data_IF_671003486127
#
_entry.id   IF_671003486127
#
_cell.length_a   1.000
_cell.length_b   1.000
_cell.length_c   1.000
_cell.angle_alpha   90.00
_cell.angle_beta   90.00
_cell.angle_gamma   90.00
#
_symmetry.space_group_name_H-M   'P 1'
#
loop_
_entity.id
_entity.type
_entity.pdbx_description
1 polymer ?
#
# COMPACT_ATOMS: atom_id res chain seq x y z
N UNK A 1 7.97 0.50 -1.86
CA UNK A 1 7.05 -0.42 -2.15
C UNK A 1 7.42 -1.88 -1.83
N UNK A 2 6.29 -3.04 -2.07
CA UNK A 2 6.86 -4.06 -2.05
C UNK A 2 5.80 -5.23 -3.47
N UNK A 3 6.46 -5.71 -4.42
CA UNK A 3 5.48 -6.36 -5.11
C UNK A 3 6.47 -7.61 -5.69
N UNK A 4 5.99 -8.50 -5.22
CA UNK A 4 6.17 -10.10 -5.44
C UNK A 4 5.34 -10.51 -5.92
N UNK A 5 5.64 -10.98 -7.36
CA UNK A 5 4.95 -11.43 -8.29
C UNK A 5 5.99 -12.24 -9.19
N UNK A 6 5.34 -13.19 -10.11
CA UNK A 6 5.85 -13.88 -10.68
C UNK A 6 5.87 -13.48 -12.02
N UNK A 7 6.09 -11.81 -12.41
CA UNK A 7 5.84 -11.60 -14.06
C UNK A 7 5.79 -10.05 -13.96
N UNK A 8 6.52 -9.48 -15.01
CA UNK A 8 6.83 -7.82 -14.69
C UNK A 8 5.20 -7.41 -14.70
N UNK A 9 4.60 -8.08 -15.58
CA UNK A 9 3.14 -7.13 -16.16
C UNK A 9 2.05 -6.68 -14.72
N UNK A 10 2.52 -7.24 -13.71
CA UNK A 10 2.04 -7.03 -12.26
C UNK A 10 2.03 -5.37 -11.79
N UNK A 11 3.33 -4.98 -12.40
CA UNK A 11 3.18 -3.47 -12.84
C UNK A 11 2.61 -3.01 -13.86
N UNK A 12 1.68 -2.41 -13.71
CA UNK A 12 0.66 -2.43 -14.98
C UNK A 12 0.47 -0.58 -14.76
N UNK A 13 -0.69 0.07 -15.68
CA UNK A 13 -0.97 1.49 -15.45
C UNK A 13 -1.04 2.28 -14.10
N UNK A 14 -1.82 1.28 -13.37
CA UNK A 14 -2.11 1.82 -11.75
C UNK A 14 -0.82 1.80 -10.85
N UNK A 15 -0.49 0.79 -11.07
CA UNK A 15 1.24 0.79 -9.90
C UNK A 15 1.82 1.95 -10.78
N UNK A 16 2.09 2.30 -12.03
CA UNK A 16 2.76 3.49 -12.47
C UNK A 16 2.15 5.00 -12.21
N UNK A 17 0.92 5.04 -12.10
CA UNK A 17 -0.07 5.75 -11.62
C UNK A 17 0.43 6.14 -10.09
N UNK A 18 0.23 5.23 -9.15
CA UNK A 18 0.53 5.13 -8.02
C UNK A 18 1.84 5.88 -7.73
N UNK A 19 3.08 5.63 -8.20
CA UNK A 19 3.96 6.06 -8.24
C UNK A 19 4.78 7.11 -8.60
N UNK A 20 3.80 8.07 -10.12
CA UNK A 20 3.56 9.45 -10.58
C UNK A 20 3.10 10.29 -9.57
N UNK A 21 1.77 9.72 -8.79
CA UNK A 21 1.27 10.56 -7.89
C UNK A 21 2.51 10.41 -6.34
N UNK A 22 2.83 9.50 -6.19
CA UNK A 22 3.72 9.84 -5.13
C UNK A 22 4.86 10.91 -5.23
N UNK A 23 5.59 11.12 -6.82
CA UNK A 23 6.67 11.79 -7.13
C UNK A 23 5.94 13.54 -7.32
N UNK A 24 4.45 13.07 -7.70
CA UNK A 24 3.55 14.63 -7.92
C UNK A 24 4.27 15.42 -6.12
N UNK A 25 3.88 14.91 -5.40
CA UNK A 25 3.58 15.04 -4.04
C UNK A 25 5.36 15.14 -3.36
N UNK A 26 5.68 14.16 -3.59
CA UNK A 26 7.42 14.50 -3.23
C UNK A 26 8.30 14.01 -4.16
N UNK A 27 8.97 15.00 -5.38
CA UNK A 27 9.11 15.17 -5.82
C UNK A 27 10.84 14.66 -5.51
N UNK A 28 11.15 15.09 -4.34
CA UNK A 28 12.54 14.92 -4.13
C UNK A 28 12.79 13.21 -3.13
N UNK A 29 11.40 12.44 -2.94
CA UNK A 29 11.82 11.17 -2.44
C UNK A 29 12.57 10.27 -2.93
N UNK A 30 12.86 9.48 -2.41
CA UNK A 30 13.67 8.33 -3.16
C UNK A 30 12.94 7.08 -3.31
N UNK A 31 12.13 6.21 -4.34
CA UNK A 31 11.52 5.23 -4.02
C UNK A 31 11.92 3.68 -4.69
N UNK A 32 12.06 2.60 -3.81
CA UNK A 32 12.56 1.86 -3.86
C UNK A 32 11.15 0.70 -3.55
N UNK A 33 11.64 0.10 -5.24
CA UNK A 33 10.04 -0.83 -5.46
C UNK A 33 11.14 -2.20 -5.23
N UNK A 34 10.98 -2.86 -3.67
CA UNK A 34 11.33 -4.32 -3.56
C UNK A 34 10.40 -5.20 -4.39
N UNK A 35 11.09 -5.87 -5.41
CA UNK A 35 10.40 -7.13 -6.32
C UNK A 35 11.11 -7.97 -6.92
N UNK A 36 10.61 -8.91 -6.95
CA UNK A 36 11.38 -10.23 -7.31
C UNK A 36 11.33 -9.90 -9.22
N UNK A 37 10.51 -9.50 -10.10
CA UNK A 37 10.33 -9.35 -11.64
C UNK A 37 10.69 -7.69 -11.57
N UNK A 38 10.50 -7.28 -10.85
CA UNK A 38 10.69 -5.60 -11.60
C UNK A 38 12.44 -5.28 -11.42
N UNK A 39 13.34 -6.33 -10.92
CA UNK A 39 14.76 -6.21 -10.83
C UNK A 39 15.13 -6.88 -12.28
N UNK A 40 15.11 -6.27 -13.13
CA UNK A 40 15.10 -7.00 -14.98
C UNK A 40 14.91 -5.79 -15.72
N UNK A 41 15.79 -6.20 -16.74
CA UNK A 41 15.71 -5.42 -18.07
C UNK A 41 14.55 -4.60 -18.22
N UNK A 42 12.75 -5.26 -18.43
CA UNK A 42 11.94 -4.71 -18.47
C UNK A 42 11.22 -4.20 -17.17
N UNK A 43 11.49 -4.32 -16.29
CA UNK A 43 11.01 -3.93 -15.29
C UNK A 43 12.22 -2.05 -14.76
N UNK A 44 13.42 -2.20 -15.77
CA UNK A 44 13.76 -1.29 -16.15
C UNK A 44 14.03 -0.12 -17.27
N UNK A 45 12.97 -0.47 -18.44
CA UNK A 45 12.67 -0.03 -18.78
C UNK A 45 10.88 0.72 -18.45
N UNK A 46 9.86 -0.07 -17.73
CA UNK A 46 9.01 0.62 -17.52
C UNK A 46 9.74 1.72 -16.41
N UNK A 47 10.53 1.76 -15.58
CA UNK A 47 11.14 2.74 -14.43
C UNK A 47 11.58 3.94 -15.25
N UNK A 48 11.88 3.51 -16.60
CA UNK A 48 12.79 4.63 -17.68
C UNK A 48 11.95 5.70 -17.51
N UNK A 49 10.90 6.17 -17.96
CA UNK A 49 10.47 7.44 -18.00
C UNK A 49 10.61 7.93 -16.75
N UNK A 50 10.28 7.79 -15.56
CA UNK A 50 10.16 8.65 -14.38
C UNK A 50 11.83 8.70 -13.69
N UNK A 51 13.03 7.62 -14.41
CA UNK A 51 14.23 8.41 -14.49
C UNK A 51 14.85 9.17 -15.42
N UNK A 52 14.17 8.95 -16.42
CA UNK A 52 14.46 10.34 -17.60
C UNK A 52 13.79 11.82 -17.04
N UNK A 53 13.23 11.82 -16.14
CA UNK A 53 12.27 12.93 -15.16
C UNK A 53 13.12 13.16 -13.88
N UNK A 54 14.34 12.53 -14.06
CA UNK A 54 15.11 13.04 -13.01
C UNK A 54 14.64 12.71 -11.65
N UNK A 55 13.30 11.77 -11.60
CA UNK A 55 13.08 10.80 -10.48
C UNK A 55 13.89 9.71 -9.78
N UNK A 56 13.84 10.03 -8.56
CA UNK A 56 15.16 8.95 -7.83
C UNK A 56 14.01 7.56 -7.68
N UNK A 57 14.13 6.42 -8.54
CA UNK A 57 13.56 5.30 -8.88
C UNK A 57 14.23 4.34 -8.86
N UNK A 58 14.50 3.29 -8.24
CA UNK A 58 15.19 2.01 -8.40
C UNK A 58 13.91 0.49 -8.18
N UNK A 59 13.95 -0.97 -8.62
CA UNK A 59 13.76 -2.06 -8.26
C UNK A 59 14.98 -2.65 -8.15
N UNK A 60 14.59 -3.69 -6.96
CA UNK A 60 15.92 -4.17 -6.23
C UNK A 60 14.90 -6.10 -5.58
N UNK A 61 15.98 -6.42 -6.34
CA UNK A 61 15.42 -8.05 -5.85
C UNK A 61 15.13 -8.19 -4.43
N UNK A 62 14.62 -8.70 -3.64
CA UNK A 62 14.21 -9.16 -2.63
C UNK A 62 15.53 -10.34 -1.84
N UNK A 63 16.58 -9.64 -0.81
CA UNK A 63 17.43 -10.51 -0.08
C UNK A 63 16.49 -11.09 1.22
N UNK A 64 15.82 -12.01 0.94
CA UNK A 64 14.75 -12.24 2.08
C UNK A 64 15.66 -12.49 3.54
N UNK A 65 16.88 -13.02 2.88
CA UNK A 65 17.44 -13.56 4.15
C UNK A 65 18.26 -12.60 5.15
N UNK A 66 18.58 -11.36 4.67
CA UNK A 66 19.61 -10.47 5.08
C UNK A 66 18.14 -9.39 5.37
N UNK A 67 16.95 -9.32 4.50
CA UNK A 67 16.16 -8.35 4.71
C UNK A 67 15.55 -8.79 5.92
N UNK A 68 15.31 -10.50 7.21
CA UNK A 68 14.78 -10.69 8.14
C UNK A 68 15.82 -10.65 9.24
N UNK A 69 17.39 -10.90 8.66
CA UNK A 69 18.26 -10.90 9.87
C UNK A 69 17.87 -10.16 10.97
N UNK A 70 18.61 -10.87 12.43
CA UNK A 70 18.22 -10.14 13.25
C UNK A 70 16.94 -9.72 13.55
N UNK A 71 16.22 -10.27 13.24
CA UNK A 71 14.67 -9.96 13.71
C UNK A 71 13.66 -11.34 13.63
N UNK A 72 12.54 -11.50 14.47
CA UNK A 72 12.00 -12.66 14.90
C UNK A 72 11.26 -13.13 13.53
N UNK A 73 11.38 -12.79 12.16
CA UNK A 73 11.21 -12.82 10.57
C UNK A 73 12.49 -14.39 10.47
N UNK A 74 13.52 -14.23 11.10
CA UNK A 74 14.37 -14.95 10.15
C UNK A 74 14.17 -16.38 10.92
N UNK A 75 13.99 -16.69 11.88
CA UNK A 75 13.66 -18.11 12.60
C UNK A 75 12.62 -18.30 11.60
N UNK A 76 11.14 -17.59 11.40
CA UNK A 76 10.24 -17.81 11.06
C UNK A 76 10.55 -18.08 9.23
N UNK A 77 11.30 -17.41 8.90
CA UNK A 77 11.77 -17.62 7.60
C UNK A 77 12.26 -18.83 7.11
N UNK A 78 13.30 -19.14 7.82
CA UNK A 78 13.87 -20.32 7.68
C UNK A 78 13.31 -21.77 8.14
N UNK A 79 11.88 -21.37 9.33
CA UNK A 79 11.13 -22.63 9.17
C UNK A 79 10.23 -22.81 8.36
N UNK A 80 10.06 -22.14 7.53
CA UNK A 80 8.51 -21.97 5.80
C UNK A 80 9.68 -22.57 4.96
N UNK A 81 11.28 -22.22 4.97
CA UNK A 81 12.04 -22.84 3.93
C UNK A 81 12.04 -25.02 4.06
N UNK A 82 12.59 -24.72 5.28
CA UNK A 82 12.61 -26.10 5.98
C UNK A 82 11.43 -27.16 5.91
N UNK A 83 9.96 -26.25 5.55
CA UNK A 83 8.51 -27.18 5.08
C UNK A 83 7.89 -27.56 6.71
N UNK A 84 8.32 -26.39 8.39
CA UNK A 84 7.97 -26.82 9.55
C UNK A 84 7.13 -25.70 9.51
N UNK A 85 7.14 -24.78 8.71
CA UNK A 85 5.81 -23.48 9.20
C UNK A 85 5.35 -24.40 7.37
N UNK A 86 4.13 -24.40 7.08
CA UNK A 86 2.82 -24.79 6.36
C UNK A 86 2.62 -23.43 5.58
N UNK A 87 2.50 -23.02 4.60
CA UNK A 87 2.55 -21.77 3.57
C UNK A 87 0.78 -21.64 3.68
N UNK A 88 0.08 -22.58 3.76
CA UNK A 88 -1.60 -22.41 3.60
C UNK A 88 -1.79 -22.22 2.73
N UNK A 89 -3.00 -21.70 2.65
CA UNK A 89 -3.86 -21.32 1.01
C UNK A 89 -4.04 -19.90 0.41
N UNK A 90 -3.19 -19.02 1.42
CA UNK A 90 -3.48 -17.53 0.82
C UNK A 90 -1.71 -17.55 0.10
N UNK A 91 -1.16 -16.74 -1.20
CA UNK A 91 -0.33 -17.27 -1.66
C UNK A 91 0.89 -16.69 -1.26
N UNK A 92 1.85 -17.79 -0.69
CA UNK A 92 3.10 -17.38 -0.25
C UNK A 92 3.55 -15.99 -0.64
N UNK A 93 3.35 -15.30 -1.55
CA UNK A 93 4.17 -14.18 -2.58
C UNK A 93 3.33 -12.91 -1.37
N UNK A 94 1.90 -12.80 -1.36
CA UNK A 94 1.29 -11.91 -0.19
C UNK A 94 1.83 -11.95 1.16
N UNK A 95 2.35 -13.53 1.74
CA UNK A 95 2.72 -13.21 3.14
C UNK A 95 3.73 -12.55 3.19
N UNK A 96 4.63 -13.10 2.40
CA UNK A 96 6.21 -12.53 2.28
C UNK A 96 5.85 -11.14 1.71
N UNK A 97 5.25 -10.99 0.99
CA UNK A 97 5.13 -9.32 0.91
C UNK A 97 4.53 -8.67 2.00
N UNK A 98 3.82 -8.92 3.04
CA UNK A 98 3.54 -8.58 4.38
C UNK A 98 4.24 -8.71 5.58
N UNK A 99 5.62 -9.80 5.69
CA UNK A 99 6.75 -9.47 6.38
C UNK A 99 7.69 -8.88 6.25
N UNK A 100 7.83 -8.32 4.26
CA UNK A 100 9.00 -7.98 4.29
C UNK A 100 8.72 -6.47 4.46
N UNK A 101 7.34 -5.96 3.95
CA UNK A 101 7.53 -4.54 4.76
C UNK A 101 7.57 -4.09 6.06
N UNK A 102 7.21 -5.00 6.79
CA UNK A 102 7.83 -4.72 8.39
C UNK A 102 9.15 -4.48 8.36
N UNK A 103 9.44 -5.84 8.34
CA UNK A 103 11.09 -5.63 8.38
C UNK A 103 12.02 -4.77 7.40
N UNK A 104 11.83 -4.41 6.27
CA UNK A 104 12.17 -3.27 5.72
C UNK A 104 11.96 -1.58 6.38
N UNK A 105 10.77 -1.79 6.85
CA UNK A 105 10.67 -0.79 7.71
C UNK A 105 11.07 -0.19 9.03
N UNK A 106 10.90 -1.42 9.73
CA UNK A 106 11.61 -1.71 10.85
C UNK A 106 13.08 -1.15 10.97
N UNK A 107 13.96 -2.04 9.69
CA UNK A 107 15.15 -2.33 9.51
C UNK A 107 16.04 0.16 8.89
N UNK A 108 14.91 0.44 7.51
CA UNK A 108 15.43 1.43 7.35
C UNK A 108 14.61 2.90 8.19
N UNK A 109 13.54 2.69 8.63
CA UNK A 109 12.15 3.17 9.02
C UNK A 109 11.57 4.28 7.43
N UNK A 110 11.27 5.33 7.65
CA UNK A 110 10.66 6.05 6.39
C UNK A 110 9.04 5.39 6.03
N UNK A 111 9.03 5.75 4.86
CA UNK A 111 7.52 5.16 4.59
C UNK A 111 7.30 4.54 3.75
N UNK A 112 5.99 3.36 4.06
CA UNK A 112 6.01 2.43 3.49
C UNK A 112 4.65 2.53 2.77
N UNK A 113 4.43 2.11 1.73
CA UNK A 113 2.90 2.29 0.64
C UNK A 113 2.70 0.51 -0.24
N UNK A 114 2.04 0.03 -0.18
CA UNK A 114 1.64 -0.98 -1.45
C UNK A 114 1.46 0.04 -2.69
N UNK A 115 1.56 -1.06 -3.89
CA UNK A 115 2.16 -0.32 -5.21
C UNK A 115 0.77 0.18 -5.63
N UNK A 116 -0.66 0.08 -4.95
CA UNK A 116 -1.84 0.46 -5.59
C UNK A 116 -2.07 1.34 -4.45
N UNK A 117 -1.86 2.04 -3.85
CA UNK A 117 -1.48 3.42 -2.86
C UNK A 117 -1.19 4.65 -3.80
N UNK A 118 -2.40 5.58 -4.44
CA UNK A 118 -2.08 6.67 -4.82
C UNK A 118 -2.52 8.15 -3.94
N UNK A 119 -0.95 8.89 -4.21
CA UNK A 119 -0.77 10.09 -2.82
C UNK A 119 -1.25 11.22 -3.83
N UNK A 120 -2.38 11.50 -2.51
CA UNK A 120 -3.02 12.94 -3.03
C UNK A 120 -2.42 14.31 -2.49
N UNK A 121 -2.28 13.85 -1.51
CA UNK A 121 -1.00 15.16 -0.59
C UNK A 121 -0.22 14.41 0.09
N UNK A 122 1.10 15.62 0.54
CA UNK A 122 2.60 15.17 0.90
C UNK A 122 1.98 14.64 1.93
N UNK A 123 2.89 13.28 2.35
CA UNK A 123 3.20 13.47 3.99
C UNK A 123 3.51 13.82 4.81
N UNK A 124 4.61 15.22 4.39
CA UNK A 124 5.09 15.86 5.32
C UNK A 124 4.28 15.84 6.66
N UNK A 125 5.12 16.15 7.80
CA UNK A 125 4.58 16.13 8.97
C UNK A 125 3.82 14.85 9.58
N UNK A 126 3.55 13.65 9.14
CA UNK A 126 3.51 12.54 9.73
C UNK A 126 4.57 11.77 9.26
N UNK A 127 4.24 11.17 11.12
CA UNK A 127 5.74 10.64 11.70
C UNK A 127 4.78 9.18 12.75
N UNK A 128 5.22 8.29 12.47
CA UNK A 128 4.66 6.75 13.37
C UNK A 128 3.76 6.82 13.23
N UNK A 129 2.98 6.83 12.62
CA UNK A 129 1.59 6.25 12.16
C UNK A 129 0.89 5.45 11.10
N UNK A 130 -0.01 4.81 11.45
CA UNK A 130 -0.71 3.60 10.72
C UNK A 130 -2.38 4.21 10.48
N UNK A 131 -2.79 3.63 9.24
CA UNK A 131 -4.52 3.84 9.14
C UNK A 131 -5.15 2.87 9.17
N UNK A 132 -6.64 3.51 10.30
CA UNK A 132 -7.58 2.95 10.22
C UNK A 132 -8.34 2.10 8.64
N UNK A 133 -8.39 1.32 8.54
CA UNK A 133 -9.13 1.02 7.84
C UNK A 133 -10.75 0.75 7.96
N UNK A 134 -11.53 0.28 9.12
CA UNK A 134 -12.77 0.78 8.91
C UNK A 134 -13.03 1.17 10.74
N UNK A 135 -13.65 1.64 10.63
CA UNK A 135 -14.51 2.58 12.54
C UNK A 135 -16.03 1.77 12.87
N UNK A 136 -15.83 1.35 14.09
CA UNK A 136 -17.04 1.18 14.40
C UNK A 136 -18.46 2.38 14.48
N UNK A 137 -19.02 1.89 13.55
CA UNK A 137 -20.57 3.24 13.86
C UNK A 137 -21.15 3.32 15.22
N UNK A 138 -20.84 2.68 15.83
CA UNK A 138 -21.42 3.34 17.03
C UNK A 138 -20.54 4.35 17.94
N UNK A 139 -19.45 3.17 18.36
CA UNK A 139 -18.09 4.07 19.50
C UNK A 139 -17.56 5.02 18.19
N UNK A 140 -17.13 5.37 17.42
CA UNK A 140 -16.19 5.50 16.67
C UNK A 140 -14.76 5.35 16.35
N UNK A 141 -14.68 4.36 17.29
CA UNK A 141 -13.59 3.78 17.07
C UNK A 141 -13.03 3.05 16.04
N UNK A 142 -11.56 2.83 15.87
CA UNK A 142 -11.23 2.06 15.33
C UNK A 142 -11.43 0.24 15.03
N UNK A 143 -12.10 -0.50 14.44
CA UNK A 143 -12.16 -1.57 14.26
C UNK A 143 -11.53 -2.55 13.48
N UNK A 144 -10.58 -1.85 12.36
CA UNK A 144 -9.23 -2.65 11.49
C UNK A 144 -8.44 -1.71 11.31
N UNK A 145 -6.97 -1.81 11.57
CA UNK A 145 -6.11 -1.41 10.96
C UNK A 145 -5.52 -1.65 9.78
N UNK A 146 -5.21 -1.18 9.14
CA UNK A 146 -4.37 -1.69 7.79
C UNK A 146 -2.71 -1.40 7.64
N UNK A 147 -2.07 -1.81 6.94
CA UNK A 147 -0.31 -2.08 6.92
C UNK A 147 -0.01 -2.03 5.34
N UNK A 148 -1.05 -1.28 4.17
CA UNK A 148 -1.09 -0.71 3.38
C UNK A 148 -0.11 0.75 3.08
N UNK A 149 0.00 1.64 4.18
CA UNK A 149 0.18 2.42 4.67
C UNK A 149 0.99 2.30 5.58
N UNK A 150 2.04 2.25 6.00
CA UNK A 150 3.30 3.02 7.69
C UNK A 150 4.25 3.62 7.11
N UNK A 151 4.11 4.93 8.05
CA UNK A 151 4.82 6.09 8.30
C UNK A 151 5.67 5.40 9.73
N UNK A 152 6.82 5.02 9.93
CA UNK A 152 7.31 4.97 11.51
C UNK A 152 9.09 5.30 11.18
N UNK A 153 9.56 5.62 12.10
CA UNK A 153 10.53 5.73 12.54
C UNK A 153 11.53 4.40 12.40
N UNK A 154 12.49 4.28 12.32
CA UNK A 154 13.90 3.09 12.15
C UNK A 154 13.57 2.60 13.22
N UNK A 155 13.70 1.24 13.51
CA UNK A 155 13.90 -0.30 15.06
C UNK A 155 12.57 0.92 16.09
N UNK A 156 11.28 1.53 15.34
CA UNK A 156 10.32 1.71 15.91
C UNK A 156 10.02 0.31 16.57
N UNK A 157 9.36 0.15 18.30
CA UNK A 157 9.58 -0.90 18.91
C UNK A 157 7.95 -1.63 18.38
N UNK A 158 6.99 -0.83 17.86
CA UNK A 158 5.94 -1.01 17.31
C UNK A 158 5.65 -2.05 16.21
N UNK A 159 6.66 -1.63 15.60
CA UNK A 159 6.92 -2.23 14.35
C UNK A 159 7.66 -3.60 14.69
N UNK A 160 8.73 -3.38 15.81
CA UNK A 160 8.91 -4.67 16.01
C UNK A 160 7.74 -6.06 16.44
N UNK A 161 6.93 -5.27 17.29
CA UNK A 161 5.84 -6.36 17.69
C UNK A 161 4.87 -6.73 16.64
N UNK A 162 5.08 -6.22 15.19
CA UNK A 162 4.50 -6.62 14.31
C UNK A 162 5.01 -7.80 13.83
N UNK A 163 6.17 -7.53 13.37
CA UNK A 163 7.32 -8.49 13.16
C UNK A 163 7.48 -10.30 14.32
N UNK A 164 7.32 -9.91 15.38
CA UNK A 164 7.48 -10.59 16.60
C UNK A 164 5.54 -11.49 16.05
N UNK A 165 4.49 -10.61 15.95
CA UNK A 165 3.23 -11.15 15.89
C UNK A 165 3.41 -12.11 14.88
N UNK A 166 3.95 -11.63 13.35
CA UNK A 166 3.40 -12.00 12.38
C UNK A 166 4.52 -13.84 12.69
N UNK A 167 5.91 -13.49 12.93
CA UNK A 167 6.48 -15.29 13.15
C UNK A 167 6.00 -16.40 13.92
N UNK A 168 4.98 -15.22 15.24
CA UNK A 168 4.44 -16.31 16.47
C UNK A 168 3.30 -16.95 15.56
N UNK A 169 2.18 -15.75 15.07
CA UNK A 169 0.73 -16.30 14.99
C UNK A 169 0.41 -16.52 13.29
N UNK A 170 1.55 -16.82 12.91
CA UNK A 170 1.26 -16.85 11.20
C UNK A 170 0.30 -17.82 10.80
N UNK A 171 -0.69 -17.95 9.96
CA UNK A 171 -1.60 -18.00 9.94
C UNK A 171 -1.89 -18.20 8.17
N UNK A 172 -1.10 -18.94 7.56
CA UNK A 172 -1.18 -18.58 5.69
C UNK A 172 -2.48 -19.38 5.21
N UNK A 173 -3.42 -19.87 6.07
CA UNK A 173 -5.06 -20.39 5.59
C UNK A 173 -6.04 -19.31 5.46
N UNK A 174 -5.58 -18.37 6.39
CA UNK A 174 -6.32 -16.96 7.04
C UNK A 174 -6.04 -15.59 5.80
N UNK A 175 -7.05 -15.37 5.11
CA UNK A 175 -7.10 -14.06 4.63
C UNK A 175 -6.76 -12.81 4.98
N UNK A 176 -6.28 -11.88 5.21
CA UNK A 176 -5.90 -10.60 6.18
C UNK A 176 -4.98 -10.98 7.49
N UNK A 177 -5.10 -12.66 7.51
CA UNK A 177 -4.63 -12.62 8.55
C UNK A 177 -3.39 -12.21 9.80
N UNK A 178 -2.74 -12.28 8.52
CA UNK A 178 -1.00 -11.70 8.36
C UNK A 178 -1.23 -10.38 8.01
N UNK A 179 -1.65 -9.79 8.16
CA UNK A 179 -1.48 -8.22 7.28
C UNK A 179 -2.46 -7.56 8.41
N UNK A 180 -3.83 -6.84 8.23
CA UNK A 180 -4.58 -6.02 8.53
C UNK A 180 -5.20 -6.16 10.14
N UNK A 181 -5.21 -7.62 10.30
CA UNK A 181 -5.66 -8.15 11.40
C UNK A 181 -4.61 -8.23 12.20
N UNK A 182 -3.32 -8.58 11.70
CA UNK A 182 -1.81 -8.57 12.49
C UNK A 182 -1.60 -7.45 12.98
N UNK A 183 -1.61 -6.11 12.28
CA UNK A 183 -1.67 -5.03 12.65
C UNK A 183 -2.56 -4.43 13.93
N UNK A 184 -3.65 -5.03 13.71
CA UNK A 184 -4.94 -4.51 14.68
C UNK A 184 -4.42 -5.11 15.83
N UNK A 185 -4.58 -6.40 15.92
CA UNK A 185 -4.13 -7.19 17.48
C UNK A 185 -3.21 -6.19 17.97
N UNK A 186 -2.04 -6.11 17.31
CA UNK A 186 -0.96 -5.53 17.97
C UNK A 186 -1.36 -4.36 18.75
N UNK A 187 -1.69 -3.55 18.05
CA UNK A 187 -1.63 -1.91 18.39
C UNK A 187 -3.21 -1.87 19.49
N UNK A 188 -4.18 -2.96 19.52
CA UNK A 188 -5.80 -3.23 20.58
C UNK A 188 -4.18 -3.69 21.80
N UNK A 189 -3.43 -4.33 21.87
CA UNK A 189 -2.96 -4.69 22.69
C UNK A 189 -1.86 -3.70 23.79
N UNK A 190 -1.40 -2.37 22.59
CA UNK A 190 -0.93 -1.47 23.12
C UNK A 190 -0.91 -0.26 23.34
N UNK A 191 -2.06 -0.19 22.70
CA UNK A 191 -2.89 1.18 22.54
C UNK A 191 -2.95 1.59 24.26
N UNK A 192 -3.16 2.81 24.52
CA UNK A 192 -1.89 3.70 25.66
C UNK A 192 -1.43 2.95 26.74
N UNK A 193 -0.11 2.36 26.37
CA UNK A 193 0.82 1.98 26.19
C UNK A 193 1.75 3.12 25.74
N UNK A 194 2.27 4.27 27.54
CA UNK A 194 3.41 5.18 26.95
C UNK A 194 4.68 4.90 26.05
N UNK A 195 4.85 3.53 26.45
CA UNK A 195 6.23 2.75 25.76
C UNK A 195 6.27 3.17 24.00
N UNK A 196 5.25 2.93 23.70
CA UNK A 196 4.41 3.29 21.98
C UNK A 196 4.09 4.37 21.49
N UNK A 197 5.25 5.16 20.76
CA UNK A 197 4.65 6.88 20.52
C UNK A 197 4.42 6.28 18.95
N UNK A 198 2.78 6.78 18.75
CA UNK A 198 2.29 6.69 17.54
C UNK A 198 0.83 7.12 17.06
N UNK A 199 0.85 7.20 16.30
CA UNK A 199 -1.04 7.47 15.45
C UNK A 199 -1.73 7.25 14.50
N UNK A 200 -2.99 6.58 15.41
CA UNK A 200 -3.89 6.28 14.24
C UNK A 200 -4.38 7.25 13.93
N UNK A 201 -4.11 7.05 12.39
CA UNK A 201 -5.45 7.90 11.28
C UNK A 201 -6.38 7.26 11.13
N UNK A 202 -7.44 8.35 10.88
CA UNK A 202 -8.51 8.15 10.90
C UNK A 202 -8.95 7.39 9.14
N UNK A 203 -10.11 6.79 8.77
CA UNK A 203 -9.85 6.16 7.50
C UNK A 203 -9.67 7.17 6.41
N UNK A 204 -10.43 8.09 6.51
CA UNK A 204 -10.63 9.35 5.79
C UNK A 204 -9.31 9.69 5.12
N UNK A 205 -8.12 9.77 5.66
CA UNK A 205 -6.65 10.34 5.76
C UNK A 205 -6.13 9.23 4.20
N UNK A 206 -6.25 7.51 4.09
CA UNK A 206 -5.79 6.54 3.12
C UNK A 206 -6.89 5.61 2.79
N UNK A 207 -7.57 5.37 3.36
CA UNK A 207 -8.88 4.73 2.88
C UNK A 207 -10.31 4.78 2.76
N UNK A 208 -10.61 6.13 1.83
CA UNK A 208 -11.85 6.78 2.25
C UNK A 208 -12.90 6.08 1.39
N UNK A 209 -12.55 4.97 1.24
CA UNK A 209 -13.87 3.48 0.91
C UNK A 209 -13.19 2.22 0.98
N UNK A 210 -13.96 2.06 1.35
CA UNK A 210 -14.00 0.18 1.96
C UNK A 210 -13.85 -0.64 0.86
N UNK A 211 -12.93 -1.83 0.22
CA UNK A 211 -12.33 -2.65 0.17
C UNK A 211 -13.42 -3.44 -0.50
N UNK A 212 -14.64 -3.44 -0.12
CA UNK A 212 -16.09 -4.06 -0.55
C UNK A 212 -16.51 -3.40 -1.66
N UNK A 213 -16.57 -1.85 -1.63
CA UNK A 213 -17.30 -0.27 -2.20
C UNK A 213 -16.30 0.16 -2.81
N UNK A 214 -14.77 -0.07 -3.56
CA UNK A 214 -13.84 0.25 -4.12
C UNK A 214 -14.29 0.94 -5.70
N UNK A 215 -15.28 -0.55 -6.44
CA UNK A 215 -15.64 -0.14 -7.64
C UNK A 215 -16.54 0.92 -7.89
N UNK A 216 -17.20 1.68 -6.68
CA UNK A 216 -17.84 2.80 -6.72
C UNK A 216 -16.95 4.01 -7.63
N UNK A 217 -15.65 3.88 -7.02
CA UNK A 217 -15.06 4.74 -7.17
C UNK A 217 -14.45 4.71 -8.82
N UNK A 218 -14.13 3.76 -9.74
CA UNK A 218 -14.49 3.28 -11.01
C UNK A 218 -15.77 3.77 -12.00
N UNK A 219 -16.89 3.48 -11.41
CA UNK A 219 -17.83 3.65 -12.10
C UNK A 219 -18.10 5.51 -12.44
N UNK A 220 -18.94 5.65 -14.03
CA UNK A 220 -18.80 6.93 -14.16
C UNK A 220 -20.12 7.24 -13.87
N UNK A 221 -21.02 8.30 -14.12
CA UNK A 221 -22.46 8.93 -14.08
C UNK A 221 -23.31 8.08 -14.56
N UNK A 222 -24.82 7.63 -13.76
CA UNK A 222 -25.58 6.97 -14.37
C UNK A 222 -26.82 7.55 -14.31
N UNK A 223 -26.40 8.85 -13.78
CA UNK A 223 -27.78 9.73 -13.87
C UNK A 223 -27.35 11.29 -12.69
N UNK A 224 -28.37 12.03 -12.72
CA UNK A 224 -28.10 12.95 -11.58
C UNK A 224 -27.65 12.81 -10.52
N UNK A 225 -28.55 11.90 -9.87
CA UNK A 225 -28.13 11.64 -8.47
C UNK A 225 -27.02 11.08 -7.94
N UNK A 226 -26.27 10.02 -8.95
CA UNK A 226 -25.45 9.61 -9.21
C UNK A 226 -24.09 10.66 -9.37
N UNK A 227 -24.22 11.63 -10.65
CA UNK A 227 -23.24 12.57 -10.55
C UNK A 227 -23.27 13.53 -9.67
N UNK A 228 -23.94 13.26 -9.20
CA UNK A 228 -23.82 14.46 -7.50
C UNK A 228 -23.44 13.95 -6.09
N UNK A 229 -23.26 12.29 -6.25
CA UNK A 229 -22.59 11.66 -4.97
C UNK A 229 -21.07 11.60 -5.35
N UNK A 230 -20.87 11.34 -6.63
CA UNK A 230 -19.26 11.04 -7.44
C UNK A 230 -18.79 12.13 -6.89
N UNK A 231 -19.51 13.72 -6.95
CA UNK A 231 -18.80 15.05 -6.76
C UNK A 231 -18.72 15.39 -5.57
N UNK A 232 -19.50 14.62 -4.71
CA UNK A 232 -19.14 15.28 -3.44
C UNK A 232 -18.87 14.25 -2.83
N UNK A 233 -18.06 12.92 -3.69
CA UNK A 233 -17.00 11.87 -3.07
C UNK A 233 -15.77 12.16 -3.36
N UNK A 234 -15.44 13.11 -4.70
CA UNK A 234 -14.34 14.14 -4.78
C UNK A 234 -13.54 14.65 -4.29
N UNK A 235 -15.29 15.68 -3.54
CA UNK A 235 -14.31 16.50 -2.76
C UNK A 235 -13.77 16.65 -1.69
N UNK A 236 -14.30 15.47 -0.88
CA UNK A 236 -14.41 14.62 0.26
C UNK A 236 -13.05 14.33 0.07
N UNK A 237 -12.87 13.64 -1.02
CA UNK A 237 -11.32 12.36 -0.82
C UNK A 237 -10.38 13.69 -0.63
N UNK A 238 -10.45 15.10 -2.10
CA UNK A 238 -9.58 15.92 -1.96
C UNK A 238 -9.09 16.75 -0.41
N UNK A 239 -10.09 16.90 -0.10
CA UNK A 239 -10.23 17.50 1.39
C UNK A 239 -9.41 16.86 2.38
N UNK A 240 -10.01 15.40 2.71
CA UNK A 240 -9.76 15.17 4.02
C UNK A 240 -8.42 14.22 3.57
N UNK A 241 -8.00 13.20 2.19
CA UNK A 241 -7.37 11.67 2.00
C UNK A 241 -5.60 12.64 1.82
N UNK A 242 -4.69 11.77 2.40
CA UNK A 242 -3.61 11.90 2.23
C UNK A 242 -3.27 11.11 0.92
N UNK A 243 -4.41 9.87 0.68
CA UNK A 243 -3.85 8.89 0.00
C UNK A 243 -5.47 8.06 -0.55
N UNK A 244 -5.17 7.20 -1.70
CA UNK A 244 -6.41 6.38 -1.69
C UNK A 244 -5.45 4.63 -2.23
N UNK A 245 -6.34 4.05 -1.26
CA UNK A 245 -6.13 2.78 -1.62
C UNK A 245 -6.71 1.98 -2.44
N UNK A 246 -6.03 1.94 -3.97
CA UNK A 246 -6.81 0.93 -4.71
C UNK A 246 -7.50 -0.54 -4.31
N UNK A 247 -7.16 -0.99 -3.63
CA UNK A 247 -7.71 -2.46 -3.61
C UNK A 247 -7.44 -3.18 -4.90
N UNK A 248 -6.32 -3.58 -5.16
CA UNK A 248 -6.65 -3.77 -6.79
C UNK A 248 -6.64 -5.33 -7.04
N UNK A 249 -6.57 -6.44 -6.11
CA UNK A 249 -6.90 -7.43 -5.87
C UNK A 249 -8.63 -7.55 -5.84
N UNK A 250 -9.33 -6.51 -5.57
CA UNK A 250 -10.48 -6.44 -5.81
C UNK A 250 -10.79 -5.81 -6.96
N UNK A 251 -10.19 -4.49 -7.41
CA UNK A 251 -10.69 -3.27 -8.27
C UNK A 251 -9.74 -3.51 -9.88
N UNK A 252 -8.86 -4.90 -9.72
CA UNK A 252 -8.26 -4.45 -11.32
C UNK A 252 -8.45 -4.94 -12.36
N UNK A 253 -9.82 -5.41 -12.53
CA UNK A 253 -10.77 -5.83 -13.63
C UNK A 253 -12.20 -4.77 -13.66
N UNK A 254 -12.10 -3.60 -12.88
CA UNK A 254 -12.81 -2.73 -13.03
C UNK A 254 -12.53 -1.87 -13.70
N UNK A 255 -12.77 -1.23 -15.04
CA UNK A 255 -12.17 0.09 -16.07
C UNK A 255 -12.81 1.29 -15.46
N UNK A 256 -11.71 2.04 -15.58
CA UNK A 256 -11.88 3.63 -15.23
C UNK A 256 -13.05 4.29 -16.39
N UNK A 257 -14.02 4.19 -15.83
CA UNK A 257 -15.13 4.92 -16.30
C UNK A 257 -15.29 6.28 -16.49
N UNK A 258 -15.35 6.89 -17.82
CA UNK A 258 -15.23 8.27 -18.21
C UNK A 258 -16.24 9.33 -16.82
N UNK A 259 -15.45 10.35 -16.22
CA UNK A 259 -16.59 11.20 -15.16
C UNK A 259 -16.75 10.03 -13.72
N UNK A 260 -15.52 9.41 -13.71
CA UNK A 260 -15.73 8.30 -12.57
C UNK A 260 -14.92 9.21 -11.73
N UNK A 261 -15.06 9.16 -10.02
CA UNK A 261 -14.04 9.66 -8.88
C UNK A 261 -12.41 9.15 -9.42
N UNK A 262 -12.39 8.05 -9.57
CA UNK A 262 -10.89 7.29 -10.79
C UNK A 262 -10.78 8.20 -12.08
N UNK A 263 -11.32 8.61 -12.49
CA UNK A 263 -10.88 9.29 -13.59
C UNK A 263 -10.47 10.73 -13.73
N UNK A 264 -11.45 11.44 -12.72
CA UNK A 264 -11.19 12.54 -12.07
C UNK A 264 -9.94 12.89 -11.25
N UNK A 265 -9.35 11.78 -10.61
CA UNK A 265 -7.90 11.56 -10.23
C UNK A 265 -7.00 11.43 -10.81
N UNK A 266 -6.93 10.68 -11.58
CA UNK A 266 -6.38 10.60 -12.58
C UNK A 266 -5.81 11.31 -13.14
N UNK A 267 -6.57 12.11 -13.70
CA UNK A 267 -6.62 13.28 -14.84
C UNK A 267 -5.76 14.42 -14.02
N UNK A 268 -6.63 14.78 -12.36
CA UNK A 268 -5.88 15.97 -11.60
C UNK A 268 -4.44 15.57 -11.18
N UNK A 269 -4.01 14.18 -10.65
CA UNK A 269 -3.09 13.71 -10.14
C UNK A 269 -2.08 13.16 -10.68
N UNK A 270 -2.02 12.59 -11.91
CA UNK A 270 -1.35 11.85 -13.18
C UNK A 270 -0.68 13.24 -13.43
N UNK A 271 0.70 13.43 -13.52
CA UNK A 271 1.33 14.68 -13.57
C UNK A 271 2.03 14.44 -15.17
N UNK A 272 2.48 13.28 -15.05
CA UNK A 272 3.93 12.88 -16.59
C UNK A 272 3.27 11.44 -17.53
N UNK A 273 2.98 10.24 -16.66
CA UNK A 273 3.24 9.26 -17.07
C UNK A 273 1.36 8.89 -17.23
N UNK A 274 0.74 9.22 -16.81
CA UNK A 274 -0.58 8.19 -17.04
C UNK A 274 -1.39 9.10 -18.69
N UNK A 275 -0.81 10.24 -19.54
CA UNK A 275 -1.60 10.60 -20.28
C UNK A 275 -0.84 10.01 -22.20
N UNK A 276 -0.36 9.04 -21.80
CA UNK A 276 0.27 8.30 -22.86
C UNK A 276 -0.25 7.39 -23.54
N UNK A 277 -1.74 6.79 -23.43
CA UNK A 277 -2.20 6.06 -23.53
C UNK A 277 -3.80 6.77 -24.15
N UNK A 278 -3.55 8.11 -24.41
CA UNK A 278 -4.16 8.63 -25.92
C UNK A 278 -3.87 9.07 -26.89
N UNK A 279 -3.24 8.75 -26.98
CA UNK A 279 -1.98 9.25 -28.35
C UNK A 279 -2.14 7.88 -29.53
N UNK A 280 -2.78 6.50 -29.40
CA UNK A 280 -2.66 5.70 -30.07
C UNK A 280 -3.72 5.57 -30.72
N UNK A 281 -4.87 6.20 -31.33
CA UNK A 281 -5.90 6.17 -32.22
C UNK A 281 -6.03 7.27 -33.67
N UNK A 282 -5.56 7.22 -34.15
CA UNK A 282 -5.43 7.76 -35.67
C UNK A 282 -5.64 7.46 -37.04
#
# INVERSE_FOLDING_TARGET
MTLISPTVDSFGERESFAVDSLFRSHRNACLVIVSNSMDSEQGRALLKPFIDNQFRVTAVKPDFAAAFKNTPAETWFRDLKSGRVRPGDVPVAQNLSNLLRLALLYKFGGIYLDTDVVVLRSFNGLRNCIGAQTVDAVTGNWSRLNNAVLIFDRNHPLVYRFIEEFARTFDGSKWGHNGPYLVSRVVERVIGDSGFNFTVMPPAAFYPVDWSRIAALFHGPRGRVHARWLRKKLEQIKKESFAVHLWNRQSRDVKIEDGSVMSRIRMEYCSTFCNSSSSSSS
#
